data_IF_155887620923
#
_entry.id   IF_155887620923
#
_cell.length_a   1.000
_cell.length_b   1.000
_cell.length_c   1.000
_cell.angle_alpha   90.00
_cell.angle_beta   90.00
_cell.angle_gamma   90.00
#
_symmetry.space_group_name_H-M   'P 1'
#
loop_
_entity.id
_entity.type
_entity.pdbx_description
1 polymer ?
#
# COMPACT_ATOMS: atom_id res chain seq x y z
N UNK A 1 19.10 11.27 26.51
CA UNK A 1 18.40 10.75 25.40
C UNK A 1 16.91 10.17 25.95
N UNK A 2 15.87 10.66 25.73
CA UNK A 2 14.61 9.90 26.60
C UNK A 2 13.97 9.67 25.01
N UNK A 3 13.67 8.47 25.22
CA UNK A 3 13.17 7.48 23.76
C UNK A 3 11.23 8.17 24.11
N UNK A 4 11.15 8.48 23.11
CA UNK A 4 9.67 8.83 22.59
C UNK A 4 9.05 7.48 23.03
N UNK A 5 8.44 7.10 23.94
CA UNK A 5 7.26 5.93 23.57
C UNK A 5 6.49 6.56 23.62
N UNK A 6 5.60 5.92 21.95
CA UNK A 6 4.08 6.41 21.77
C UNK A 6 3.57 6.07 22.60
N UNK A 7 2.15 6.32 22.98
CA UNK A 7 0.62 5.90 23.84
C UNK A 7 0.69 4.58 23.27
N UNK A 8 0.04 3.94 24.20
CA UNK A 8 0.26 2.63 24.00
C UNK A 8 -1.37 2.46 24.08
N UNK A 9 -2.11 2.81 23.81
CA UNK A 9 -3.50 3.43 23.81
C UNK A 9 -4.39 3.49 22.15
N UNK A 10 -3.18 4.26 21.57
CA UNK A 10 -3.73 4.45 20.19
C UNK A 10 -2.89 3.28 19.21
N UNK A 11 -3.09 2.35 18.56
CA UNK A 11 -2.73 1.35 17.41
C UNK A 11 -2.73 1.89 16.34
N UNK A 12 -1.05 2.67 16.35
CA UNK A 12 -1.32 3.40 15.05
C UNK A 12 -0.68 1.98 14.21
N UNK A 13 -1.41 1.81 12.90
CA UNK A 13 -0.77 1.07 12.11
C UNK A 13 0.79 0.49 11.51
N UNK A 14 1.11 2.45 11.68
CA UNK A 14 2.60 2.31 11.12
C UNK A 14 3.58 2.14 12.65
N UNK A 15 2.99 1.95 13.31
CA UNK A 15 4.45 1.65 14.53
C UNK A 15 4.07 0.22 14.61
N UNK A 16 3.00 -0.27 14.80
CA UNK A 16 2.56 -1.91 14.66
C UNK A 16 3.70 -2.58 13.14
N UNK A 17 3.55 -2.26 11.89
CA UNK A 17 4.31 -2.51 10.92
C UNK A 17 5.47 -2.23 10.60
N UNK A 18 5.87 -1.31 11.44
CA UNK A 18 7.68 -0.91 11.59
C UNK A 18 8.15 -1.97 12.72
N UNK A 19 7.51 -2.09 13.38
CA UNK A 19 8.14 -3.30 14.51
C UNK A 19 7.84 -4.55 14.06
N UNK A 20 6.73 -5.00 13.46
CA UNK A 20 6.56 -6.66 12.80
C UNK A 20 7.53 -6.28 11.89
N UNK A 21 7.58 -5.93 10.66
CA UNK A 21 9.21 -6.13 9.86
C UNK A 21 10.59 -6.05 10.07
N UNK A 22 10.22 -5.71 11.52
CA UNK A 22 12.02 -5.40 12.32
C UNK A 22 12.10 -6.50 12.81
N UNK A 23 11.05 -7.68 13.46
CA UNK A 23 10.92 -8.80 13.87
C UNK A 23 10.95 -9.75 13.00
N UNK A 24 10.90 -9.08 12.04
CA UNK A 24 10.72 -10.63 10.59
C UNK A 24 9.60 -11.23 10.76
N UNK A 25 8.34 -10.40 11.13
CA UNK A 25 7.05 -11.07 10.93
C UNK A 25 6.47 -10.85 9.86
N UNK A 26 5.83 -11.43 8.92
CA UNK A 26 5.35 -11.37 7.73
C UNK A 26 4.06 -10.53 7.93
N UNK A 27 3.69 -9.26 7.53
CA UNK A 27 2.23 -8.12 7.62
C UNK A 27 2.36 -7.55 6.13
N UNK A 28 0.85 -7.23 6.62
CA UNK A 28 0.26 -6.22 5.51
C UNK A 28 -0.55 -5.45 5.97
N UNK A 29 -0.58 -4.16 5.37
CA UNK A 29 -1.70 -3.26 5.30
C UNK A 29 -3.19 -3.51 5.17
N UNK A 30 -4.25 -3.82 6.00
CA UNK A 30 -5.35 -3.74 4.99
C UNK A 30 -6.52 -2.57 6.27
N UNK A 31 -7.63 -2.20 5.54
CA UNK A 31 -8.58 -1.47 5.67
C UNK A 31 -9.58 -2.21 6.20
N UNK A 32 -9.80 -2.13 7.54
CA UNK A 32 -9.69 -2.76 9.06
C UNK A 32 -11.65 -2.18 9.19
N UNK A 33 -12.18 -1.64 8.54
CA UNK A 33 -13.54 -1.44 8.71
C UNK A 33 -14.26 -0.02 8.02
N UNK A 34 -15.62 0.02 8.21
CA UNK A 34 -16.35 0.76 7.03
C UNK A 34 -16.16 2.06 7.53
N UNK A 35 -15.23 2.54 8.14
CA UNK A 35 -15.24 4.43 8.24
C UNK A 35 -14.86 4.99 6.86
N UNK A 36 -15.55 5.71 6.14
CA UNK A 36 -15.38 6.76 5.27
C UNK A 36 -13.86 7.53 5.92
N UNK A 37 -12.82 7.65 4.69
CA UNK A 37 -12.10 8.52 4.64
C UNK A 37 -10.46 7.66 4.64
N UNK A 38 -10.75 6.57 5.21
CA UNK A 38 -9.00 5.70 5.30
C UNK A 38 -9.44 4.90 3.86
N UNK A 39 -7.98 5.57 2.83
CA UNK A 39 -7.51 4.83 2.07
C UNK A 39 -6.11 4.20 2.36
N UNK A 40 -6.46 3.10 1.76
CA UNK A 40 -5.23 1.88 2.08
C UNK A 40 -3.28 2.86 2.05
N UNK A 41 -3.36 3.68 1.09
CA UNK A 41 -2.30 4.03 0.58
C UNK A 41 -1.43 4.93 1.85
N UNK A 42 -2.94 5.83 2.63
CA UNK A 42 -2.30 6.29 3.71
C UNK A 42 -1.79 5.99 4.78
N UNK A 43 -1.73 4.18 5.16
CA UNK A 43 -1.16 3.60 6.23
C UNK A 43 -0.13 3.33 5.38
N UNK A 44 0.54 3.18 4.47
CA UNK A 44 2.17 3.05 4.30
C UNK A 44 2.20 4.21 4.29
N UNK A 45 1.92 5.50 3.73
CA UNK A 45 2.54 6.92 3.67
C UNK A 45 2.52 7.17 5.26
N UNK A 46 1.83 6.60 6.35
CA UNK A 46 2.19 7.14 7.51
C UNK A 46 3.04 5.93 7.91
N UNK A 47 3.17 5.02 7.61
CA UNK A 47 4.50 4.04 7.90
C UNK A 47 6.02 4.50 7.56
N UNK A 48 5.89 4.92 6.23
CA UNK A 48 7.02 5.50 5.43
C UNK A 48 7.30 6.65 6.64
N UNK A 49 6.30 7.85 7.12
CA UNK A 49 7.12 9.15 7.78
C UNK A 49 7.71 8.88 9.07
N UNK A 50 7.70 6.97 9.76
CA UNK A 50 7.51 6.47 10.56
C UNK A 50 9.23 5.78 10.62
N UNK A 51 9.66 5.35 9.54
CA UNK A 51 10.84 4.87 9.32
C UNK A 51 10.92 3.60 8.71
N UNK A 52 9.58 2.95 8.06
CA UNK A 52 9.60 2.33 6.66
C UNK A 52 9.91 2.49 5.58
N UNK A 53 11.06 2.00 4.88
CA UNK A 53 11.36 2.18 3.55
C UNK A 53 10.20 1.67 2.61
N UNK A 54 10.46 2.80 2.18
CA UNK A 54 9.08 3.33 0.92
C UNK A 54 8.92 2.08 0.07
N UNK A 55 10.11 1.45 -0.51
CA UNK A 55 9.80 0.28 -1.17
C UNK A 55 9.23 -0.96 -0.47
N UNK A 56 9.05 -0.88 0.65
CA UNK A 56 8.52 -2.14 1.69
C UNK A 56 7.28 -1.69 2.12
N UNK A 57 7.15 -0.59 2.39
CA UNK A 57 5.49 0.25 1.99
C UNK A 57 4.61 -0.28 1.26
N UNK A 58 5.09 -0.05 -0.30
CA UNK A 58 4.37 -0.56 -1.32
C UNK A 58 4.26 -2.05 -1.46
N UNK A 59 5.04 -2.83 -1.03
CA UNK A 59 4.80 -4.35 -0.76
C UNK A 59 4.04 -4.50 0.19
N UNK A 60 3.56 -3.93 1.60
CA UNK A 60 2.81 -4.25 2.25
C UNK A 60 1.71 -4.02 1.51
N UNK A 61 1.47 -2.93 0.85
CA UNK A 61 0.22 -2.96 0.28
C UNK A 61 -0.17 -3.99 -1.36
N UNK A 62 0.61 -4.78 -1.51
CA UNK A 62 1.00 -5.55 -3.31
C UNK A 62 0.99 -6.89 -3.09
N UNK A 63 2.01 -7.38 -2.66
CA UNK A 63 2.65 -8.71 -3.02
C UNK A 63 3.19 -8.79 -1.18
N UNK A 64 2.91 -8.39 -0.38
CA UNK A 64 2.81 -9.65 0.94
C UNK A 64 1.22 -9.81 1.27
N UNK A 65 0.08 -8.85 1.14
CA UNK A 65 -0.96 -9.61 1.39
C UNK A 65 -1.75 -10.78 0.24
N UNK A 66 -1.09 -10.29 -1.45
CA UNK A 66 -1.34 -11.40 -2.02
C UNK A 66 -0.44 -12.84 -1.43
N UNK A 67 0.72 -12.74 -0.81
CA UNK A 67 1.49 -13.81 -0.38
C UNK A 67 0.79 -14.77 0.71
N UNK A 68 0.18 -13.40 1.77
CA UNK A 68 -0.73 -14.14 3.12
C UNK A 68 -2.23 -14.60 2.10
N UNK A 69 -2.61 -14.45 1.46
CA UNK A 69 -4.06 -14.65 0.72
C UNK A 69 -3.36 -16.33 -0.20
N UNK A 70 -2.17 -16.54 -0.58
CA UNK A 70 -1.76 -17.48 -1.01
C UNK A 70 -2.08 -16.89 -2.67
N UNK A 71 -2.18 -15.87 -3.12
CA UNK A 71 -2.62 -16.07 -4.53
C UNK A 71 -1.54 -15.08 -5.41
N UNK A 72 -0.12 -14.86 -4.87
CA UNK A 72 0.94 -14.18 -5.12
C UNK A 72 1.02 -15.06 -6.42
N UNK A 73 0.60 -15.76 -6.88
CA UNK A 73 1.01 -16.34 -8.57
C UNK A 73 -0.06 -15.63 -9.18
N UNK A 74 -0.85 -15.34 -8.90
CA UNK A 74 -1.64 -14.20 -9.70
C UNK A 74 -1.53 -12.52 -9.71
N UNK A 75 -1.15 -12.33 -8.89
CA UNK A 75 -1.45 -10.58 -8.46
C UNK A 75 -0.05 -10.07 -7.56
N UNK A 76 -0.04 -8.80 -7.01
CA UNK A 76 0.90 -8.34 -5.96
C UNK A 76 1.90 -8.17 -6.46
N UNK A 77 2.06 -8.10 -7.53
CA UNK A 77 3.75 -7.59 -8.33
C UNK A 77 3.53 -7.72 -9.90
N UNK A 78 4.42 -7.10 -10.07
CA UNK A 78 4.63 -7.16 -11.98
C UNK A 78 5.23 -7.97 -12.27
N UNK A 79 4.83 -8.98 -13.30
CA UNK A 79 5.68 -10.37 -14.01
C UNK A 79 4.89 -10.77 -15.07
N UNK A 80 5.29 -11.25 -16.08
CA UNK A 80 5.35 -12.57 -16.54
C UNK A 80 3.80 -13.20 -16.08
N UNK A 81 3.05 -13.54 -16.47
CA UNK A 81 2.22 -14.47 -16.23
C UNK A 81 1.43 -14.12 -14.67
N UNK A 82 0.97 -13.30 -14.42
CA UNK A 82 0.20 -12.51 -13.54
C UNK A 82 -0.99 -11.49 -13.99
N UNK A 83 -1.74 -11.51 -13.67
CA UNK A 83 -2.86 -11.06 -13.84
C UNK A 83 -2.66 -9.55 -14.13
N UNK A 84 -3.01 -8.71 -14.79
CA UNK A 84 -2.68 -7.08 -15.45
C UNK A 84 -3.30 -6.34 -14.37
N UNK A 85 -2.92 -6.57 -13.15
CA UNK A 85 -3.95 -5.31 -12.37
C UNK A 85 -2.94 -4.48 -11.92
N UNK A 86 -3.40 -3.29 -12.50
CA UNK A 86 -1.84 -2.02 -12.59
C UNK A 86 -2.66 -0.45 -12.35
N UNK A 87 -1.96 0.58 -11.39
CA UNK A 87 -2.60 1.52 -10.80
C UNK A 87 -1.22 2.27 -11.25
N UNK A 88 -1.57 3.36 -12.43
CA UNK A 88 -0.93 4.10 -12.58
C UNK A 88 -0.61 5.39 -11.67
N UNK A 89 -0.03 6.29 -11.21
CA UNK A 89 0.01 7.79 -10.70
C UNK A 89 0.84 7.93 -11.89
N UNK A 90 1.14 9.80 -11.58
CA UNK A 90 1.45 10.74 -12.57
C UNK A 90 2.94 11.24 -11.28
N UNK A 91 3.17 10.48 -10.52
CA UNK A 91 4.29 10.56 -9.72
C UNK A 91 4.73 9.41 -8.39
N UNK A 92 5.18 9.70 -7.70
CA UNK A 92 5.55 8.63 -6.49
C UNK A 92 3.82 8.28 -5.43
N UNK A 93 3.44 6.98 -6.04
CA UNK A 93 2.07 6.39 -5.54
C UNK A 93 2.13 6.92 -3.60
N UNK A 94 3.21 7.14 -3.18
CA UNK A 94 3.59 7.31 -1.27
C UNK A 94 3.70 9.20 -1.35
N UNK A 95 3.63 10.06 -2.33
CA UNK A 95 3.44 11.62 -2.57
C UNK A 95 1.32 11.76 -2.08
N UNK A 96 0.91 12.80 -1.48
CA UNK A 96 0.19 13.37 -1.23
C UNK A 96 -0.48 13.83 -2.43
N UNK A 97 0.39 14.72 -3.05
CA UNK A 97 0.36 15.38 -4.49
C UNK A 97 -0.24 14.72 -5.66
N UNK A 98 0.04 13.21 -5.87
CA UNK A 98 0.12 12.20 -6.54
C UNK A 98 -1.45 11.71 -6.80
N UNK A 99 -1.79 11.57 -8.13
CA UNK A 99 -3.01 11.42 -8.44
C UNK A 99 -2.84 9.88 -9.46
N UNK A 100 -4.13 9.27 -9.20
CA UNK A 100 -3.61 8.32 -10.02
C UNK A 100 -4.16 8.65 -11.58
N UNK A 101 -4.15 8.17 -12.48
CA UNK A 101 -4.22 8.32 -13.37
C UNK A 101 -4.66 7.37 -14.81
N UNK A 102 -4.17 5.86 -14.63
CA UNK A 102 -5.03 5.07 -15.14
C UNK A 102 -5.02 3.96 -14.24
N UNK A 103 -5.94 3.20 -14.34
CA UNK A 103 -6.63 1.80 -13.05
C UNK A 103 -6.39 0.60 -14.60
N UNK A 104 -5.93 -0.53 -14.61
CA UNK A 104 -6.35 -1.90 -15.20
C UNK A 104 -6.92 -2.67 -14.38
N UNK A 105 -7.62 -3.50 -14.73
CA UNK A 105 -7.83 -4.76 -14.04
C UNK A 105 -8.24 -5.87 -15.04
N UNK A 106 -7.59 -7.09 -14.73
CA UNK A 106 -7.68 -7.85 -15.51
C UNK A 106 -7.02 -7.86 -17.33
N UNK A 107 -6.56 -6.75 -17.32
CA UNK A 107 -6.05 -6.36 -18.69
C UNK A 107 -6.86 -5.03 -19.02
N UNK A 108 -8.36 -5.11 -18.69
CA UNK A 108 -8.72 -3.46 -18.99
C UNK A 108 -8.97 -2.75 -18.44
N UNK A 109 -8.86 -1.67 -19.47
CA UNK A 109 -8.81 -0.21 -18.71
C UNK A 109 -10.26 0.04 -17.98
N UNK A 110 -10.27 -0.08 -16.57
CA UNK A 110 -11.32 0.37 -15.92
C UNK A 110 -10.76 2.32 -15.87
N UNK A 111 -10.49 2.73 -15.68
CA UNK A 111 -10.25 4.59 -15.60
C UNK A 111 -9.06 4.80 -16.20
N UNK A 112 -9.19 5.82 -17.01
CA UNK A 112 -8.17 6.75 -17.84
C UNK A 112 -8.61 8.34 -18.06
N UNK A 113 -7.62 8.53 -17.42
CA UNK A 113 -7.62 10.59 -17.10
C UNK A 113 -7.47 10.97 -18.17
N UNK A 114 -7.14 10.49 -19.38
CA UNK A 114 -6.89 11.28 -20.29
C UNK A 114 -8.04 11.37 -21.32
N UNK A 115 -9.20 10.47 -20.86
CA UNK A 115 -10.32 10.53 -21.92
C UNK A 115 -11.24 11.52 -21.49
N UNK A 116 -11.21 11.86 -19.91
CA UNK A 116 -11.93 13.48 -19.20
C UNK A 116 -11.63 14.56 -20.22
N UNK A 117 -10.59 14.77 -20.70
CA UNK A 117 -9.97 15.94 -21.19
C UNK A 117 -10.18 15.69 -22.82
N UNK A 118 -10.48 15.16 -23.63
CA UNK A 118 -11.35 14.77 -24.82
C UNK A 118 -13.04 15.47 -24.89
#
# INVERSE_FOLDING_TARGET
MGGYAPPTDVHYPAFTALHLWKTGVDCAFARGGDRDGERLLDFARFAVRHGLPAPRAIQMVTLDPARILGIDDRVGSIAVGKDADLVVFNGDPLAPTSAVTLVVIDGEIVRDQKEKTR
#
